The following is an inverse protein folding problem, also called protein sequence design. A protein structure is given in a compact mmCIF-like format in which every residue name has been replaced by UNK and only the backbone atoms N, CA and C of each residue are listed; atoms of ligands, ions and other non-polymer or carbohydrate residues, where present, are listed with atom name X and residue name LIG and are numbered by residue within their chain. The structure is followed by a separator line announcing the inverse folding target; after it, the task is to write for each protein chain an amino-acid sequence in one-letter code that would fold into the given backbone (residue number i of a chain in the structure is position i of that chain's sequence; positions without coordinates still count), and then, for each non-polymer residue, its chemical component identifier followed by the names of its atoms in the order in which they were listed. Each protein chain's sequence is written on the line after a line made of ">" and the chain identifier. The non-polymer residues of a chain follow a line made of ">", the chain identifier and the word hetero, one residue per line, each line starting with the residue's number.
data_IF_015957000180
#
_entry.id   IF_015957000180
#
_cell.length_a   1.000
_cell.length_b   1.000
_cell.length_c   1.000
_cell.angle_alpha   90.00
_cell.angle_beta   90.00
_cell.angle_gamma   90.00
#
_symmetry.space_group_name_H-M   'P 1'
#
loop_
_entity.id
_entity.type
_entity.pdbx_description
1 polymer ?
#
# COMPACT_ATOMS: atom_id res chain seq x y z
N UNK A 1 10.96 -4.88 1.55
CA UNK A 1 10.86 -5.25 3.07
C UNK A 1 9.73 -5.52 2.68
N UNK A 2 8.89 -7.02 3.29
CA UNK A 2 7.48 -7.46 3.41
C UNK A 2 6.52 -7.36 4.40
N UNK A 3 5.67 -7.15 4.44
CA UNK A 3 4.71 -7.26 5.82
C UNK A 3 3.70 -8.02 6.20
N UNK A 4 2.83 -8.76 6.46
CA UNK A 4 1.75 -9.08 6.23
C UNK A 4 0.43 -8.42 7.87
N UNK A 5 -0.52 -8.22 6.73
CA UNK A 5 -1.59 -7.70 8.16
C UNK A 5 -2.66 -8.80 7.83
N UNK A 6 -3.19 -9.28 9.33
CA UNK A 6 -4.29 -10.13 8.85
C UNK A 6 -5.61 -9.94 10.16
N UNK A 7 -5.44 -9.07 10.50
CA UNK A 7 -6.62 -8.59 11.57
C UNK A 7 -8.14 -8.88 11.34
N UNK A 8 -8.62 -9.42 12.03
CA UNK A 8 -9.99 -9.44 11.49
C UNK A 8 -10.83 -8.49 11.46
N UNK A 9 -12.13 -8.39 10.62
CA UNK A 9 -13.09 -7.48 10.26
C UNK A 9 -12.87 -6.62 9.24
N UNK A 10 -14.14 -6.31 8.69
CA UNK A 10 -14.26 -5.38 7.55
C UNK A 10 -13.33 -4.32 7.74
N UNK A 11 -12.35 -4.52 6.87
CA UNK A 11 -11.32 -3.53 6.60
C UNK A 11 -10.30 -3.65 7.42
N UNK A 12 -10.52 -4.39 8.65
CA UNK A 12 -9.36 -4.21 9.92
C UNK A 12 -7.93 -4.35 9.25
N UNK A 13 -7.61 -5.76 8.40
CA UNK A 13 -5.99 -5.29 7.59
C UNK A 13 -5.90 -4.18 7.15
N UNK A 14 -6.59 -4.15 6.08
CA UNK A 14 -5.84 -2.63 5.57
C UNK A 14 -5.73 -1.39 6.21
N UNK A 15 -6.47 -1.31 7.20
CA UNK A 15 -6.43 -0.23 7.90
C UNK A 15 -5.55 -0.16 8.79
N UNK A 16 -5.19 -1.01 9.52
CA UNK A 16 -4.14 -1.82 10.30
C UNK A 16 -2.52 -1.30 9.39
N UNK A 17 -2.62 -1.87 8.23
CA UNK A 17 -1.42 -1.57 7.14
C UNK A 17 -1.44 -0.24 6.99
N UNK A 18 -2.32 0.22 6.68
CA UNK A 18 -2.30 2.23 6.09
C UNK A 18 -1.66 2.57 7.36
N UNK A 19 -1.92 2.61 8.85
CA UNK A 19 -1.72 3.18 10.16
C UNK A 19 0.16 2.79 9.83
N UNK A 20 0.29 1.47 9.91
CA UNK A 20 1.97 1.11 9.39
C UNK A 20 2.37 1.80 9.04
N UNK A 21 2.03 2.38 8.17
CA UNK A 21 2.73 3.20 6.85
C UNK A 21 2.65 4.71 6.85
N UNK A 22 1.48 5.06 7.43
CA UNK A 22 1.15 6.74 7.29
C UNK A 22 2.71 6.66 8.94
N UNK A 23 2.49 5.83 10.01
CA UNK A 23 3.59 6.21 10.64
C UNK A 23 5.10 6.03 10.33
N UNK A 24 5.25 5.45 9.55
CA UNK A 24 6.12 5.26 8.53
C UNK A 24 6.86 6.45 7.41
N UNK A 25 5.71 7.35 7.32
CA UNK A 25 5.98 8.30 6.42
C UNK A 25 5.43 8.27 5.20
N UNK A 26 4.58 7.10 4.93
CA UNK A 26 4.04 6.74 3.32
C UNK A 26 2.60 7.23 3.58
N UNK A 27 2.23 7.77 1.91
CA UNK A 27 1.06 7.72 1.15
C UNK A 27 0.76 6.30 0.84
N UNK A 28 -0.28 6.05 0.93
CA UNK A 28 -0.72 4.77 -0.04
C UNK A 28 -2.34 5.40 -0.96
N UNK A 29 -2.31 5.07 -2.25
CA UNK A 29 -3.36 4.93 -3.22
C UNK A 29 -4.44 4.49 -2.76
N UNK A 30 -5.57 5.20 -3.45
CA UNK A 30 -6.68 4.49 -2.92
C UNK A 30 -7.16 3.14 -3.61
N UNK A 31 -7.64 2.66 -3.11
CA UNK A 31 -8.21 1.23 -3.07
C UNK A 31 -9.00 0.80 -4.12
N UNK A 32 -8.88 -0.33 -5.22
CA UNK A 32 -9.09 -1.16 -6.13
C UNK A 32 -9.25 -2.45 -5.93
N UNK A 33 -10.68 -3.18 -6.42
CA UNK A 33 -10.79 -4.53 -6.62
C UNK A 33 -10.08 -5.16 -6.90
N UNK A 34 -9.05 -6.36 -6.63
CA UNK A 34 -8.15 -7.34 -7.56
C UNK A 34 -6.69 -6.49 -8.26
N UNK A 35 -6.49 -5.19 -7.78
CA UNK A 35 -5.42 -4.54 -7.93
C UNK A 35 -4.66 -4.11 -6.72
N UNK A 36 -3.16 -3.96 -6.91
CA UNK A 36 -2.61 -3.45 -5.98
C UNK A 36 -2.92 -1.97 -5.59
N UNK A 37 -2.41 -1.37 -4.77
CA UNK A 37 -2.34 -0.29 -3.89
C UNK A 37 -0.80 0.01 -4.27
N UNK A 38 -0.78 1.62 -4.83
CA UNK A 38 0.62 1.81 -5.01
C UNK A 38 1.24 2.43 -3.51
N UNK A 39 2.54 2.41 -2.97
CA UNK A 39 3.20 2.93 -1.51
C UNK A 39 4.42 3.84 -2.14
N UNK A 40 3.89 5.22 -1.63
CA UNK A 40 5.40 6.52 -2.06
C UNK A 40 5.58 7.52 -0.56
N UNK A 41 6.56 7.26 -0.49
CA UNK A 41 7.39 8.32 0.28
C UNK A 41 6.90 9.76 0.82
N UNK A 42 6.69 10.32 1.53
CA UNK A 42 5.87 11.41 1.66
C UNK A 42 4.35 11.71 2.05
N UNK A 43 3.89 12.72 1.80
CA UNK A 43 2.74 13.26 1.69
C UNK A 43 2.11 13.60 0.29
N UNK A 44 1.30 12.78 -0.41
CA UNK A 44 1.50 12.40 -2.00
C UNK A 44 0.34 12.25 -1.94
N UNK A 45 -0.47 12.31 -2.96
CA UNK A 45 -1.28 11.47 -3.79
C UNK A 45 -1.52 10.61 -4.71
N UNK A 46 -1.84 9.77 -4.53
CA UNK A 46 -1.24 8.71 -5.35
C UNK A 46 -2.61 8.09 -6.19
N UNK A 47 -3.04 8.05 -7.46
CA UNK A 47 -3.58 7.81 -7.92
C UNK A 47 -4.39 5.79 -7.88
N UNK A 48 -5.71 5.87 -8.32
CA UNK A 48 -5.67 4.12 -8.49
C UNK A 48 -4.90 3.56 -9.38
N UNK A 49 -4.61 2.33 -8.95
CA UNK A 49 -3.15 1.71 -9.53
C UNK A 49 -3.80 1.18 -11.27
N UNK A 50 -4.86 1.17 -11.97
CA UNK A 50 -5.29 0.97 -13.48
C UNK A 50 -4.95 2.42 -14.01
N UNK A 51 -4.56 3.81 -13.50
CA UNK A 51 -4.44 4.92 -13.82
C UNK A 51 -3.39 5.09 -13.48
N UNK A 52 -2.39 4.31 -13.28
CA UNK A 52 -1.18 4.29 -13.30
C UNK A 52 -0.20 4.06 -14.62
N UNK A 53 0.56 4.70 -15.08
CA UNK A 53 1.31 4.25 -16.13
C UNK A 53 2.31 3.37 -15.69
N UNK A 54 2.66 2.49 -16.61
CA UNK A 54 4.37 1.51 -16.17
C UNK A 54 5.27 2.34 -15.40
N UNK A 55 5.67 3.64 -16.20
CA UNK A 55 6.52 4.62 -15.79
C UNK A 55 6.24 5.30 -14.31
N UNK A 56 5.24 5.13 -13.93
CA UNK A 56 4.26 6.04 -12.68
C UNK A 56 4.35 5.00 -11.53
N UNK A 57 4.47 3.30 -12.15
CA UNK A 57 4.49 2.42 -11.18
C UNK A 57 5.48 2.13 -10.49
N UNK A 58 6.68 2.41 -11.37
CA UNK A 58 8.31 1.94 -11.04
C UNK A 58 8.82 3.28 -10.22
N UNK A 59 7.75 4.27 -10.39
CA UNK A 59 8.15 5.22 -9.22
C UNK A 59 8.01 5.12 -7.98
N UNK A 60 7.11 4.22 -7.70
CA UNK A 60 6.48 3.80 -6.62
C UNK A 60 7.91 3.11 -5.70
N UNK A 61 6.88 3.80 -3.87
CA UNK A 61 7.80 2.94 -3.15
C UNK A 61 7.93 1.57 -2.92
N UNK A 62 6.80 0.94 -3.05
CA UNK A 62 5.83 -0.25 -2.61
C UNK A 62 4.15 -0.46 -3.38
N UNK A 63 4.26 -1.46 -2.48
CA UNK A 63 2.82 -2.10 -2.83
C UNK A 63 1.38 -2.63 -1.81
N UNK A 64 0.95 -2.30 -2.00
CA UNK A 64 0.22 -2.95 -0.99
C UNK A 64 -1.17 -4.27 -1.78
N UNK A 65 -0.72 -5.25 -1.18
CA UNK A 65 -2.13 -5.97 -2.14
C UNK A 65 -2.79 -6.84 -1.30
N UNK A 66 -3.29 -7.82 -1.59
CA UNK A 66 -4.38 -8.92 -0.72
C UNK A 66 -5.97 -8.72 -0.76
N UNK A 67 -7.12 -9.02 -0.06
CA UNK A 67 -8.18 -9.10 0.27
C UNK A 67 -8.43 -7.59 0.95
N UNK A 68 -8.48 -5.99 0.58
CA UNK A 68 -8.54 -4.97 1.83
C UNK A 68 -10.16 -4.86 2.35
N UNK A 69 -11.12 -5.65 2.06
CA UNK A 69 -11.91 -5.92 2.65
C UNK A 69 -12.33 -6.98 3.92
N UNK A 70 -11.72 -7.64 4.08
CA UNK A 70 -11.59 -9.12 4.38
C UNK A 70 -10.21 -9.43 5.10
N UNK A 71 -9.33 -8.81 4.86
CA UNK A 71 -7.35 -9.54 4.88
C UNK A 71 -7.31 -11.27 4.27
N UNK A 72 -6.21 -11.37 4.50
CA UNK A 72 -5.15 -10.74 4.74
C UNK A 72 -4.67 -9.61 3.66
N UNK A 73 -4.31 -8.34 3.83
CA UNK A 73 -3.50 -7.61 3.15
C UNK A 73 -1.81 -7.69 3.59
N UNK A 74 -0.89 -7.53 2.45
CA UNK A 74 0.68 -7.78 2.56
C UNK A 74 0.99 -5.97 2.10
N UNK A 75 1.81 -5.40 2.45
CA UNK A 75 2.46 -4.58 2.05
C UNK A 75 4.00 -4.96 1.73
N UNK A 76 4.77 -4.89 0.94
CA UNK A 76 5.66 -4.67 -0.10
C UNK A 76 6.36 -3.49 -0.05
N UNK A 77 7.37 -3.07 0.30
CA UNK A 77 8.32 -1.72 0.75
C UNK A 77 9.89 -2.13 -0.90
N UNK A 78 9.52 -2.03 -2.09
CA UNK A 78 10.78 -1.35 -2.76
C UNK A 78 12.47 -1.10 -2.12
N UNK A 79 12.16 -0.28 -1.85
CA UNK A 79 13.03 0.89 -0.93
C UNK A 79 13.19 0.82 0.35
N UNK A 80 13.28 -0.07 1.58
CA UNK A 80 13.31 0.43 2.67
C UNK A 80 14.17 1.40 3.11
N UNK A 81 14.34 2.68 2.68
CA UNK A 81 15.34 3.33 3.08
C UNK A 81 16.93 3.55 2.80
N UNK A 82 17.40 4.33 1.81
CA UNK A 82 18.71 4.82 2.24
C UNK A 82 18.29 5.91 3.76
N UNK A 83 18.66 5.56 4.57
CA UNK A 83 18.87 6.49 5.91
C UNK A 83 20.08 7.40 5.54
#
# INVERSE_FOLDING_TARGET
>A
MIKTFDQQGDFAAARAAENWLHEGGYSVGSSERGAPRGIMRGDVLIAKWRNLSRRERAMLDGQMTGDMRNGPVTVELFHPGAQ
#
